data_IF_521955646326
#
_entry.id   IF_521955646326
#
_cell.length_a   1.000
_cell.length_b   1.000
_cell.length_c   1.000
_cell.angle_alpha   90.00
_cell.angle_beta   90.00
_cell.angle_gamma   90.00
#
_symmetry.space_group_name_H-M   'P 1'
#
loop_
_entity.id
_entity.type
_entity.pdbx_description
1 polymer ?
#
# COMPACT_ATOMS: atom_id res chain seq x y z
N UNK A 1 26.90 10.46 -50.61
CA UNK A 1 25.60 10.54 -51.08
C UNK A 1 24.94 10.03 -50.02
N UNK A 2 23.74 11.34 -49.07
CA UNK A 2 23.35 10.82 -48.16
C UNK A 2 21.92 10.13 -48.42
N UNK A 3 21.65 9.05 -47.76
CA UNK A 3 20.40 8.04 -48.23
C UNK A 3 19.14 8.26 -47.01
N UNK A 4 18.17 9.39 -48.04
CA UNK A 4 17.18 9.29 -47.14
C UNK A 4 15.90 8.80 -47.04
N UNK A 5 15.66 8.16 -45.60
CA UNK A 5 15.11 7.13 -45.00
C UNK A 5 13.75 7.07 -45.62
N UNK A 6 12.94 6.00 -45.75
CA UNK A 6 11.54 5.87 -46.80
C UNK A 6 10.38 6.56 -45.39
N UNK A 7 9.53 7.30 -46.54
CA UNK A 7 8.36 8.36 -45.91
C UNK A 7 7.18 6.90 -45.41
N UNK A 8 6.57 6.83 -44.34
CA UNK A 8 5.57 6.14 -43.62
C UNK A 8 4.51 6.54 -44.15
N UNK A 9 3.81 6.06 -44.62
CA UNK A 9 2.23 6.52 -45.01
C UNK A 9 1.45 5.44 -44.80
N UNK A 10 0.06 6.04 -43.69
CA UNK A 10 -0.61 4.92 -43.42
C UNK A 10 -1.80 4.52 -44.68
N UNK A 11 -1.91 3.46 -44.23
CA UNK A 11 -2.86 2.90 -45.50
C UNK A 11 -4.23 2.82 -44.79
N UNK A 12 -5.48 3.87 -45.43
CA UNK A 12 -6.63 3.40 -44.99
C UNK A 12 -7.13 2.75 -45.52
N UNK A 13 -8.14 2.00 -45.11
CA UNK A 13 -9.21 1.00 -45.49
C UNK A 13 -9.95 0.83 -44.09
N UNK A 14 -11.28 1.04 -43.85
CA UNK A 14 -12.43 0.95 -44.51
C UNK A 14 -12.68 -0.50 -44.76
N UNK A 15 -13.66 -0.70 -43.04
CA UNK A 15 -14.23 -1.61 -43.43
C UNK A 15 -15.46 -2.11 -42.24
N UNK A 16 -16.33 -1.19 -42.48
CA UNK A 16 -17.00 -1.55 -41.53
C UNK A 16 -18.11 -2.81 -41.73
N UNK A 17 -18.10 -3.87 -40.56
CA UNK A 17 -19.40 -4.33 -40.76
C UNK A 17 -19.75 -4.73 -39.27
N UNK A 18 -21.31 -4.24 -39.07
CA UNK A 18 -21.85 -4.54 -38.24
C UNK A 18 -22.72 -6.19 -38.17
N UNK A 19 -22.31 -6.65 -36.63
CA UNK A 19 -22.84 -7.14 -36.96
C UNK A 19 -23.67 -7.43 -35.35
N UNK A 20 -24.81 -6.54 -35.42
CA UNK A 20 -26.06 -6.51 -34.61
C UNK A 20 -26.64 -8.13 -34.28
N UNK A 21 -26.41 -9.28 -33.36
CA UNK A 21 -26.85 -10.01 -32.84
C UNK A 21 -27.09 -10.28 -31.64
N UNK A 22 -28.43 -10.03 -31.33
CA UNK A 22 -29.18 -11.01 -30.07
C UNK A 22 -28.84 -10.69 -29.00
N UNK A 23 -29.16 -9.98 -28.04
CA UNK A 23 -29.38 -9.74 -26.47
C UNK A 23 -30.89 -10.21 -26.10
N UNK A 24 -30.33 -11.48 -25.87
CA UNK A 24 -31.27 -12.57 -25.66
C UNK A 24 -32.08 -12.24 -23.90
N UNK A 25 -32.49 -12.05 -23.03
CA UNK A 25 -33.13 -11.17 -22.00
C UNK A 25 -33.34 -12.96 -21.19
N UNK A 26 -32.05 -13.28 -20.72
CA UNK A 26 -32.00 -14.71 -20.13
C UNK A 26 -32.05 -14.40 -18.61
N UNK A 27 -33.20 -14.57 -17.98
CA UNK A 27 -33.23 -15.03 -16.54
C UNK A 27 -31.93 -14.60 -15.37
N UNK A 28 -32.71 -13.51 -14.99
CA UNK A 28 -32.22 -12.67 -13.51
C UNK A 28 -32.09 -13.69 -11.93
N UNK A 29 -31.38 -14.25 -12.41
CA UNK A 29 -30.36 -15.06 -11.05
C UNK A 29 -29.81 -13.62 -10.26
N UNK A 30 -30.78 -13.44 -9.70
CA UNK A 30 -30.17 -12.50 -8.44
C UNK A 30 -29.07 -12.68 -7.68
N UNK A 31 -27.70 -11.75 -8.47
CA UNK A 31 -26.35 -11.83 -7.66
C UNK A 31 -26.99 -11.29 -6.13
N UNK A 32 -26.74 -11.79 -5.39
CA UNK A 32 -27.52 -11.11 -3.85
C UNK A 32 -26.42 -10.42 -3.45
N UNK A 33 -26.42 -9.37 -2.62
CA UNK A 33 -25.02 -8.30 -2.72
C UNK A 33 -24.44 -9.14 -2.00
N UNK A 34 -22.99 -9.68 -2.78
CA UNK A 34 -22.06 -10.31 -1.93
C UNK A 34 -21.57 -9.31 -0.55
N UNK A 35 -22.18 -9.36 0.01
CA UNK A 35 -22.05 -8.81 1.91
C UNK A 35 -20.11 -8.64 1.52
N UNK A 36 -19.50 -7.31 1.71
CA UNK A 36 -18.10 -7.84 2.33
C UNK A 36 -16.93 -7.16 1.76
N UNK A 37 -16.76 -7.78 -0.02
CA UNK A 37 -15.55 -7.19 -1.14
C UNK A 37 -15.50 -5.79 -0.67
N UNK A 38 -13.99 -5.56 -0.46
CA UNK A 38 -13.92 -4.34 -0.39
C UNK A 38 -14.10 -3.49 -1.71
N UNK A 39 -14.32 -2.49 -1.91
CA UNK A 39 -14.10 -1.39 -3.21
C UNK A 39 -12.59 -1.74 -3.95
N UNK A 40 -12.32 -2.54 -5.18
CA UNK A 40 -10.94 -2.12 -5.47
C UNK A 40 -11.57 -1.20 -6.60
N UNK A 41 -10.54 -0.46 -6.72
CA UNK A 41 -10.59 0.36 -8.19
C UNK A 41 -8.89 0.42 -8.49
N UNK A 42 -9.03 0.45 -9.53
CA UNK A 42 -7.75 0.52 -10.36
C UNK A 42 -8.04 1.99 -11.22
N UNK A 43 -6.62 2.81 -10.70
CA UNK A 43 -5.93 3.94 -10.71
C UNK A 43 -4.60 4.22 -11.04
N UNK A 44 -4.66 4.33 -12.59
CA UNK A 44 -2.87 5.14 -12.64
C UNK A 44 -2.32 6.51 -12.29
N UNK A 45 -1.41 6.04 -11.32
CA UNK A 45 -0.63 7.11 -10.55
C UNK A 45 0.46 7.74 -11.11
N UNK A 46 1.08 8.73 -10.84
CA UNK A 46 2.78 8.87 -11.10
C UNK A 46 3.39 7.91 -9.66
N UNK A 47 4.79 7.51 -10.27
CA UNK A 47 5.63 6.86 -9.35
C UNK A 47 6.14 6.99 -8.21
N UNK A 48 6.33 8.42 -8.39
CA UNK A 48 6.81 9.42 -7.16
C UNK A 48 5.59 9.79 -6.00
N UNK A 49 4.20 9.60 -6.04
CA UNK A 49 3.14 9.81 -5.39
C UNK A 49 3.28 8.24 -4.45
N UNK A 50 3.79 7.53 -4.74
CA UNK A 50 3.37 6.13 -4.00
C UNK A 50 4.12 5.78 -3.26
N UNK A 51 3.99 5.52 -2.12
CA UNK A 51 4.45 5.04 -0.55
C UNK A 51 4.92 3.84 -0.27
N UNK A 52 6.10 3.26 0.48
CA UNK A 52 6.43 2.23 0.47
C UNK A 52 5.93 1.61 2.25
N UNK A 53 5.04 0.73 2.00
CA UNK A 53 4.88 0.45 3.08
C UNK A 53 5.63 -0.73 4.53
N UNK A 54 6.88 -0.80 3.80
CA UNK A 54 7.78 -1.93 4.71
C UNK A 54 9.30 -0.76 4.85
N UNK A 55 9.79 -0.98 5.99
CA UNK A 55 11.14 -0.17 6.11
C UNK A 55 12.47 -1.08 5.27
N UNK A 56 12.18 -2.33 5.30
CA UNK A 56 13.25 -3.01 4.22
C UNK A 56 12.48 -4.11 3.53
N UNK A 57 13.98 -4.43 2.32
CA UNK A 57 12.61 -5.20 1.32
C UNK A 57 14.41 -6.13 1.23
N UNK A 58 13.71 -7.69 1.03
CA UNK A 58 14.98 -8.51 0.30
C UNK A 58 15.28 -8.13 -1.02
N UNK A 59 16.87 -8.19 -1.44
CA UNK A 59 17.30 -7.96 -2.81
C UNK A 59 16.98 -9.01 -3.82
N UNK A 60 15.83 -10.06 -3.91
CA UNK A 60 15.34 -10.49 -4.89
C UNK A 60 13.77 -10.56 -4.98
N UNK A 61 13.42 -11.08 -5.91
CA UNK A 61 12.32 -11.51 -6.30
C UNK A 61 11.84 -12.95 -5.98
N UNK A 62 10.72 -13.78 -5.73
CA UNK A 62 10.55 -14.38 -5.22
C UNK A 62 10.60 -16.01 -6.20
N UNK A 63 10.48 -15.71 -7.45
CA UNK A 63 11.15 -16.59 -8.86
C UNK A 63 12.84 -16.58 -8.95
N UNK A 64 13.51 -15.68 -7.72
CA UNK A 64 14.89 -15.42 -7.63
C UNK A 64 15.80 -14.54 -8.40
N UNK A 65 15.14 -13.70 -9.24
CA UNK A 65 15.70 -12.41 -10.07
C UNK A 65 15.87 -12.20 -9.50
N UNK A 66 17.05 -10.84 -9.94
CA UNK A 66 17.45 -9.72 -9.02
C UNK A 66 16.56 -8.64 -10.07
N UNK A 67 16.30 -7.20 -8.78
CA UNK A 67 16.23 -6.14 -9.39
C UNK A 67 16.49 -5.40 -10.25
N UNK A 68 17.89 -5.50 -10.76
CA UNK A 68 18.88 -4.87 -11.72
C UNK A 68 18.18 -5.51 -12.71
N UNK A 69 17.43 -6.72 -13.05
CA UNK A 69 16.98 -7.44 -14.29
C UNK A 69 15.75 -6.63 -14.52
N UNK A 70 14.28 -6.51 -13.87
CA UNK A 70 13.75 -5.74 -14.25
C UNK A 70 13.87 -4.36 -14.29
N UNK A 71 14.63 -3.67 -13.67
CA UNK A 71 14.97 -1.97 -14.06
C UNK A 71 15.60 -2.40 -15.48
N UNK A 72 16.32 -3.49 -15.97
CA UNK A 72 17.02 -3.41 -17.32
C UNK A 72 15.72 -3.65 -18.57
N UNK A 73 14.89 -4.60 -17.72
CA UNK A 73 13.68 -5.11 -18.70
C UNK A 73 13.11 -4.00 -19.13
N UNK A 74 12.62 -3.11 -18.07
CA UNK A 74 11.69 -1.65 -18.55
C UNK A 74 12.71 -0.64 -18.94
N UNK A 75 13.69 -0.57 -19.36
CA UNK A 75 14.75 0.39 -19.68
C UNK A 75 14.95 0.11 -21.28
N UNK A 76 14.87 -1.42 -21.50
CA UNK A 76 14.87 -1.97 -22.76
C UNK A 76 13.78 -1.86 -23.30
N UNK A 77 12.26 -1.37 -23.01
CA UNK A 77 11.02 -1.48 -23.18
C UNK A 77 10.40 -3.15 -23.61
N UNK A 78 10.98 -3.60 -22.78
CA UNK A 78 10.40 -5.33 -23.14
C UNK A 78 9.34 -5.40 -22.21
N UNK A 79 9.03 -4.51 -20.88
CA UNK A 79 7.66 -4.50 -20.07
C UNK A 79 7.52 -3.33 -20.12
N UNK A 80 6.12 -3.08 -19.87
CA UNK A 80 5.27 -1.76 -20.17
C UNK A 80 4.34 -1.92 -18.56
N UNK A 81 5.15 -0.64 -17.47
CA UNK A 81 4.29 -0.63 -16.45
C UNK A 81 2.71 0.01 -16.57
N UNK A 82 2.15 -0.08 -18.05
CA UNK A 82 0.95 0.62 -17.69
C UNK A 82 0.14 -1.00 -18.77
N UNK A 83 0.72 -1.62 -19.63
CA UNK A 83 0.12 -2.79 -19.90
C UNK A 83 0.40 -3.91 -19.54
N UNK A 84 1.29 -4.48 -19.01
CA UNK A 84 1.77 -5.50 -18.17
C UNK A 84 1.11 -5.53 -16.65
N UNK A 85 0.16 -6.91 -16.39
CA UNK A 85 -0.54 -7.62 -15.52
C UNK A 85 0.50 -7.41 -14.51
N UNK A 86 1.78 -8.00 -14.27
CA UNK A 86 2.51 -8.17 -13.29
C UNK A 86 2.59 -7.12 -12.96
N UNK A 87 2.46 -5.84 -13.29
CA UNK A 87 3.40 -4.46 -12.84
C UNK A 87 1.95 -3.78 -12.21
N UNK A 88 0.91 -4.32 -12.29
CA UNK A 88 -0.72 -4.04 -11.76
C UNK A 88 -0.05 -4.34 -10.04
N UNK A 89 -0.10 -3.05 -9.35
CA UNK A 89 0.93 -3.24 -7.84
C UNK A 89 -0.97 -2.81 -7.19
N UNK A 90 -0.62 -3.77 -6.02
CA UNK A 90 -1.70 -3.64 -4.82
C UNK A 90 -1.37 -2.61 -4.53
N UNK A 91 -2.28 -1.93 -3.77
CA UNK A 91 -2.13 -0.62 -3.05
C UNK A 91 -3.16 -0.30 -2.26
N UNK A 92 -3.09 0.29 -0.74
CA UNK A 92 -3.50 0.87 -0.39
C UNK A 92 -4.12 2.24 -0.05
N UNK A 93 -4.75 2.36 -0.01
CA UNK A 93 -5.28 4.46 0.58
C UNK A 93 -5.66 4.21 2.03
N UNK A 94 -4.94 5.30 2.82
CA UNK A 94 -4.99 5.63 3.90
C UNK A 94 -4.53 7.23 3.87
N UNK A 95 -6.01 7.53 4.59
CA UNK A 95 -5.68 9.12 3.94
C UNK A 95 -5.19 9.75 2.82
N UNK A 96 -5.01 10.64 2.47
CA UNK A 96 -4.66 11.45 1.30
C UNK A 96 -2.80 10.57 0.79
N UNK A 97 -2.68 9.60 1.34
CA UNK A 97 -1.87 8.76 0.85
C UNK A 97 -2.05 7.52 0.58
N UNK A 98 -1.37 6.81 -0.85
CA UNK A 98 -1.09 5.34 -1.52
C UNK A 98 0.07 4.91 -0.67
N UNK A 99 -0.30 3.56 0.01
CA UNK A 99 0.93 2.90 0.77
C UNK A 99 1.09 1.41 -0.60
N UNK A 100 2.38 0.96 -1.36
CA UNK A 100 1.87 0.22 -2.16
C UNK A 100 2.03 -1.42 -1.27
N UNK A 101 1.66 -2.51 -1.18
CA UNK A 101 2.01 -3.50 -0.51
C UNK A 101 2.90 -4.65 -1.50
N UNK A 102 3.27 -4.45 -2.55
CA UNK A 102 4.55 -4.56 -3.72
C UNK A 102 5.52 -4.34 -3.60
N UNK A 103 6.57 -3.91 -2.45
CA UNK A 103 7.26 -3.15 -2.08
C UNK A 103 8.87 -2.95 -2.92
N UNK A 104 8.74 -4.13 -3.11
CA UNK A 104 9.78 -5.05 -4.36
C UNK A 104 9.77 -4.24 -5.95
N UNK A 105 8.55 -4.71 -6.55
CA UNK A 105 8.44 -3.79 -7.74
C UNK A 105 8.50 -2.38 -7.83
N UNK A 106 7.81 -1.42 -6.61
CA UNK A 106 7.85 -0.13 -6.37
C UNK A 106 9.40 0.36 -6.27
N UNK A 107 10.19 -0.33 -6.05
CA UNK A 107 11.86 0.11 -5.97
C UNK A 107 11.68 -0.10 -7.26
N UNK A 108 12.00 -1.02 -8.13
CA UNK A 108 12.49 -1.30 -9.47
C UNK A 108 11.76 0.02 -10.08
N UNK A 109 10.26 -0.08 -9.83
CA UNK A 109 9.52 1.45 -10.71
C UNK A 109 10.20 3.03 -10.53
N UNK A 110 10.45 3.10 -9.19
CA UNK A 110 11.03 3.92 -8.49
C UNK A 110 12.38 4.26 -8.92
N UNK A 111 13.78 3.34 -9.13
CA UNK A 111 14.89 3.18 -9.73
C UNK A 111 14.85 3.71 -11.25
N UNK A 112 13.77 2.78 -12.08
CA UNK A 112 13.70 3.16 -13.26
C UNK A 112 13.19 4.94 -13.56
N UNK A 113 12.34 4.92 -12.60
CA UNK A 113 11.75 6.93 -13.05
C UNK A 113 13.33 7.78 -12.36
N UNK A 114 14.20 7.15 -11.63
CA UNK A 114 15.53 8.04 -11.70
C UNK A 114 16.11 7.87 -12.78
N UNK A 115 15.86 6.82 -13.41
CA UNK A 115 16.81 6.95 -15.08
C UNK A 115 16.26 7.38 -15.71
N UNK A 116 15.30 7.68 -16.61
CA UNK A 116 14.73 8.12 -16.99
C UNK A 116 13.78 10.39 -16.44
N UNK A 117 13.74 10.71 -17.92
CA UNK A 117 13.31 12.66 -17.69
C UNK A 117 12.32 12.39 -17.91
N UNK A 118 11.62 12.15 -17.54
CA UNK A 118 9.82 12.01 -17.81
C UNK A 118 9.32 11.67 -16.75
N UNK A 119 8.05 11.36 -16.51
CA UNK A 119 7.36 10.93 -15.37
C UNK A 119 6.82 9.64 -16.11
N UNK A 120 7.37 8.98 -15.30
CA UNK A 120 6.33 7.60 -14.77
C UNK A 120 5.75 7.28 -13.89
N UNK A 121 4.43 6.75 -14.87
CA UNK A 121 3.10 6.31 -14.25
C UNK A 121 2.61 4.70 -14.39
N UNK A 122 1.98 4.42 -12.62
CA UNK A 122 1.74 2.42 -12.57
C UNK A 122 0.59 2.79 -12.41
N UNK A 123 -0.27 1.72 -13.42
CA UNK A 123 -1.42 1.03 -12.32
C UNK A 123 -1.52 0.63 -11.34
N UNK A 124 -2.13 1.37 -10.31
CA UNK A 124 -2.36 0.39 -8.67
C UNK A 124 -3.94 0.03 -8.39
N UNK A 125 -4.03 -0.83 -8.27
CA UNK A 125 -5.01 -1.90 -7.46
C UNK A 125 -4.99 -1.16 -6.35
N UNK A 126 -6.13 -0.22 -6.12
CA UNK A 126 -6.34 0.80 -5.18
C UNK A 126 -7.64 0.03 -3.90
N UNK A 127 -7.22 -0.51 -2.82
CA UNK A 127 -8.29 -0.96 -1.79
C UNK A 127 -8.57 0.26 -0.93
N UNK A 128 -9.73 0.12 -0.83
CA UNK A 128 -9.81 1.40 0.73
C UNK A 128 -10.21 0.13 2.02
N UNK A 129 -9.10 0.60 2.01
CA UNK A 129 -9.29 -0.69 3.22
C UNK A 129 -11.10 -0.63 4.62
N UNK A 130 -11.32 -1.61 4.69
CA UNK A 130 -12.68 -2.26 5.43
C UNK A 130 -11.57 -2.65 6.86
N UNK A 131 -12.31 -2.86 7.97
CA UNK A 131 -11.31 -3.40 9.45
C UNK A 131 -10.35 -4.30 9.23
N UNK A 132 -10.86 -5.48 8.56
CA UNK A 132 -10.13 -6.83 8.29
C UNK A 132 -8.44 -6.29 7.64
N UNK A 133 -8.89 -6.13 6.33
CA UNK A 133 -7.99 -5.64 5.60
C UNK A 133 -6.70 -4.30 6.27
N UNK A 134 -7.50 -3.65 6.93
CA UNK A 134 -6.80 -2.61 7.81
C UNK A 134 -5.56 -3.10 8.61
N UNK A 135 -6.49 -3.85 9.47
CA UNK A 135 -5.28 -5.06 10.65
C UNK A 135 -3.81 -5.62 10.25
N UNK A 136 -4.30 -6.24 9.01
CA UNK A 136 -2.75 -6.33 8.32
C UNK A 136 -2.12 -5.44 7.44
N UNK A 137 -2.42 -4.50 6.98
CA UNK A 137 -1.88 -3.66 6.69
C UNK A 137 -0.91 -2.76 8.01
N UNK A 138 -2.01 -2.66 9.23
CA UNK A 138 -1.27 -1.83 10.06
C UNK A 138 0.13 -2.97 10.79
N UNK A 139 -0.10 -4.31 11.06
CA UNK A 139 0.60 -5.21 11.41
C UNK A 139 2.15 -4.99 10.39
N UNK A 140 2.12 -4.79 9.19
CA UNK A 140 3.00 -5.21 8.31
C UNK A 140 3.26 -2.85 7.96
N UNK A 141 2.85 -2.35 8.08
CA UNK A 141 3.25 -1.36 8.40
C UNK A 141 4.43 -0.67 9.46
N UNK A 142 5.72 -0.81 8.78
CA UNK A 142 7.03 -0.80 9.58
C UNK A 142 7.77 0.52 9.35
N UNK A 143 7.76 1.33 8.05
CA UNK A 143 8.33 2.37 7.96
C UNK A 143 8.48 3.53 8.76
N UNK A 144 9.35 4.47 8.99
CA UNK A 144 9.50 5.54 9.63
C UNK A 144 9.84 6.81 9.29
N UNK A 145 10.02 6.71 7.98
CA UNK A 145 9.87 7.73 6.98
C UNK A 145 8.50 8.28 5.96
N UNK A 146 7.63 7.77 6.70
CA UNK A 146 5.91 7.42 5.86
C UNK A 146 6.06 6.70 4.82
N UNK A 147 6.88 5.76 4.50
CA UNK A 147 7.51 5.55 3.37
C UNK A 147 7.99 6.37 2.14
N UNK A 148 8.46 7.15 2.44
CA UNK A 148 9.32 7.72 1.41
C UNK A 148 10.06 7.06 0.69
N UNK A 149 11.28 6.22 1.70
CA UNK A 149 12.54 5.36 0.98
C UNK A 149 12.31 3.72 2.00
N UNK A 150 12.80 3.10 1.14
CA UNK A 150 13.35 1.90 1.34
C UNK A 150 14.65 0.93 1.18
N UNK A 151 15.07 0.30 2.45
CA UNK A 151 16.15 -0.37 2.56
C UNK A 151 16.54 -1.08 1.75
N UNK A 152 17.34 -1.75 1.05
CA UNK A 152 17.46 -2.90 0.26
C UNK A 152 18.46 -3.43 0.85
N UNK A 153 17.52 -5.08 1.68
CA UNK A 153 18.70 -5.86 2.24
C UNK A 153 19.71 -6.24 1.71
N UNK A 154 21.19 -6.29 1.86
CA UNK A 154 21.97 -7.42 0.92
C UNK A 154 21.67 -8.57 1.02
N UNK A 155 21.99 -9.07 -0.26
CA UNK A 155 22.07 -10.89 -0.31
C UNK A 155 23.13 -11.21 0.58
N UNK A 156 22.45 -11.99 1.28
CA UNK A 156 23.46 -12.82 2.33
C UNK A 156 24.30 -12.99 1.07
N UNK A 157 26.08 -13.11 1.21
CA UNK A 157 26.64 -14.08 0.63
C UNK A 157 26.41 -14.96 1.36
N UNK A 158 26.41 -16.64 0.55
CA UNK A 158 26.40 -17.65 1.60
C UNK A 158 28.02 -17.62 1.56
N UNK A 159 28.42 -16.76 2.38
CA UNK A 159 30.11 -17.59 2.91
C UNK A 159 29.94 -19.01 3.19
N UNK A 160 30.72 -19.05 2.46
CA UNK A 160 30.53 -20.78 2.43
C UNK A 160 30.87 -21.69 3.38
N UNK A 161 29.69 -21.74 4.30
CA UNK A 161 29.64 -22.21 5.63
C UNK A 161 29.59 -23.84 5.26
N UNK A 162 30.89 -24.11 5.49
CA UNK A 162 31.01 -25.17 6.46
C UNK A 162 30.44 -25.37 7.43
N UNK A 163 29.79 -26.82 7.46
CA UNK A 163 29.40 -27.54 8.40
C UNK A 163 29.70 -26.88 9.68
N UNK A 164 28.97 -25.76 10.63
CA UNK A 164 29.29 -25.53 11.82
C UNK A 164 27.56 -25.08 12.56
N UNK A 165 27.48 -26.10 13.40
CA UNK A 165 26.59 -26.73 13.91
C UNK A 165 25.25 -25.91 14.47
N UNK A 166 24.44 -26.30 13.82
CA UNK A 166 22.83 -25.42 14.81
C UNK A 166 23.18 -25.49 16.28
N UNK A 167 23.31 -24.13 16.32
CA UNK A 167 22.87 -23.26 17.88
C UNK A 167 21.83 -23.08 17.49
N UNK A 168 20.47 -23.84 18.20
CA UNK A 168 18.76 -23.26 18.35
C UNK A 168 18.74 -21.81 18.60
N UNK A 169 19.00 -21.25 17.63
CA UNK A 169 18.32 -19.27 17.97
C UNK A 169 17.03 -19.29 18.62
N UNK A 170 16.38 -19.50 19.41
CA UNK A 170 15.34 -19.26 20.13
C UNK A 170 15.48 -17.71 20.48
N UNK A 171 15.34 -17.01 19.36
CA UNK A 171 15.15 -15.22 19.76
C UNK A 171 13.49 -14.87 19.31
N UNK A 172 13.08 -14.83 20.85
CA UNK A 172 11.93 -13.75 20.64
C UNK A 172 11.49 -12.68 19.88
N UNK A 173 10.98 -12.24 18.75
CA UNK A 173 10.48 -10.99 18.33
C UNK A 173 9.82 -10.37 19.65
N UNK A 174 10.22 -10.05 20.05
CA UNK A 174 9.81 -8.81 21.07
C UNK A 174 10.40 -7.24 20.85
N UNK A 175 9.99 -7.19 19.79
CA UNK A 175 10.68 -5.85 19.45
C UNK A 175 9.41 -5.19 19.63
N UNK A 176 10.04 -4.00 20.70
CA UNK A 176 9.15 -3.03 21.12
C UNK A 176 8.37 -2.14 20.35
N UNK A 177 7.26 -2.34 21.11
CA UNK A 177 5.91 -1.34 20.92
C UNK A 177 6.05 -0.45 20.94
N UNK A 178 7.27 0.65 20.97
CA UNK A 178 7.37 1.69 21.67
C UNK A 178 6.87 2.67 20.98
N UNK A 179 5.68 3.26 20.73
CA UNK A 179 4.75 4.49 21.19
C UNK A 179 5.10 5.66 20.63
N UNK A 180 6.27 6.00 19.54
CA UNK A 180 6.54 7.00 19.34
C UNK A 180 5.94 7.35 17.38
N UNK A 181 5.07 6.54 16.68
CA UNK A 181 4.40 6.83 15.43
C UNK A 181 3.26 6.69 15.41
N UNK A 182 2.55 5.93 16.04
CA UNK A 182 1.25 5.45 16.52
C UNK A 182 0.25 6.70 16.64
N UNK A 183 0.27 7.10 17.83
CA UNK A 183 -0.60 8.24 18.01
C UNK A 183 -0.52 9.38 17.22
N UNK A 184 0.32 10.01 16.59
CA UNK A 184 0.40 10.69 15.81
C UNK A 184 0.04 10.34 14.59
N UNK A 185 -0.06 9.31 13.35
CA UNK A 185 -0.30 8.70 12.43
C UNK A 185 -2.10 8.43 12.98
N UNK A 186 -2.47 7.80 13.73
CA UNK A 186 -4.02 7.77 14.17
C UNK A 186 -4.39 9.17 14.11
N UNK A 187 -3.93 10.00 14.81
CA UNK A 187 -4.54 11.61 14.74
C UNK A 187 -4.15 12.01 13.42
N UNK A 188 -3.44 12.08 12.66
CA UNK A 188 -3.63 12.54 11.15
C UNK A 188 -4.45 11.81 10.27
N UNK A 189 -4.86 9.83 10.32
CA UNK A 189 -5.67 9.53 9.84
C UNK A 189 -7.15 10.38 10.34
N UNK A 190 -7.20 10.21 11.40
CA UNK A 190 -8.41 10.60 12.04
C UNK A 190 -8.97 12.48 11.89
N UNK A 191 -7.84 13.37 11.62
CA UNK A 191 -7.85 14.39 10.84
C UNK A 191 -8.66 14.80 9.60
N UNK A 192 -7.82 13.99 8.76
CA UNK A 192 -7.82 13.54 7.45
C UNK A 192 -9.23 13.01 7.06
N UNK A 193 -9.64 12.25 8.15
CA UNK A 193 -11.20 11.59 7.98
C UNK A 193 -12.20 12.56 8.21
N UNK A 194 -12.25 13.53 9.30
CA UNK A 194 -12.76 14.45 9.22
C UNK A 194 -12.87 15.68 8.58
N UNK A 195 -11.68 16.19 7.79
CA UNK A 195 -11.99 16.61 6.73
C UNK A 195 -12.45 16.89 5.30
N UNK A 196 -12.20 15.47 5.27
CA UNK A 196 -12.71 15.06 3.98
C UNK A 196 -14.52 14.84 4.53
N UNK A 197 -15.11 14.59 5.43
CA UNK A 197 -16.38 14.58 5.90
C UNK A 197 -17.12 15.56 5.73
N UNK A 198 -16.08 17.30 6.12
CA UNK A 198 -16.51 18.45 6.23
C UNK A 198 -16.73 18.73 4.85
N UNK A 199 -15.91 18.70 3.98
CA UNK A 199 -15.75 19.11 2.57
C UNK A 199 -16.82 18.74 2.29
N UNK A 200 -17.87 17.33 2.29
CA UNK A 200 -19.03 16.95 1.39
C UNK A 200 -20.11 18.12 2.06
N UNK A 201 -20.15 18.09 3.04
CA UNK A 201 -21.69 18.81 4.06
C UNK A 201 -21.38 20.57 3.60
N UNK A 202 -19.92 20.80 3.13
CA UNK A 202 -20.36 22.49 3.01
C UNK A 202 -20.43 22.79 1.39
N UNK A 203 -20.85 22.10 0.58
CA UNK A 203 -21.36 22.00 -0.60
C UNK A 203 -22.98 21.77 -1.31
N UNK A 204 -23.74 21.70 -0.27
CA UNK A 204 -25.05 21.56 -0.37
C UNK A 204 -26.06 23.19 -0.41
N UNK A 205 -25.67 23.33 -1.32
CA UNK A 205 -26.75 24.47 -1.44
C UNK A 205 -28.18 24.15 -1.85
N UNK A 206 -29.29 24.36 -1.16
CA UNK A 206 -30.62 23.83 -0.66
C UNK A 206 -31.37 23.95 -2.30
N UNK A 207 -31.47 22.61 -2.90
CA UNK A 207 -32.47 22.04 -3.89
C UNK A 207 -33.15 20.98 -3.16
N UNK A 208 -34.70 20.98 -2.57
CA UNK A 208 -35.36 19.75 -2.25
C UNK A 208 -35.51 19.11 -2.89
N UNK A 209 -34.37 17.87 -2.11
CA UNK A 209 -35.22 16.34 -2.43
C UNK A 209 -35.23 15.98 -1.16
N UNK A 210 -36.51 15.31 -1.25
CA UNK A 210 -37.34 14.60 -0.05
C UNK A 210 -36.02 13.07 0.47
N UNK A 211 -35.64 13.37 1.25
CA UNK A 211 -34.84 12.43 2.44
C UNK A 211 -35.97 10.97 2.12
N UNK A 212 -35.21 9.78 2.02
CA UNK A 212 -35.50 8.67 2.01
C UNK A 212 -34.35 8.21 2.77
N UNK A 213 -34.93 8.06 4.57
CA UNK A 213 -33.95 7.87 5.58
C UNK A 213 -33.96 6.44 5.56
N UNK A 214 -32.88 6.03 4.72
CA UNK A 214 -32.10 4.34 5.03
C UNK A 214 -31.05 4.36 6.10
N UNK A 215 -31.06 4.13 7.24
CA UNK A 215 -30.27 3.10 8.03
C UNK A 215 -29.17 3.26 7.52
N UNK A 216 -28.30 4.51 8.31
CA UNK A 216 -26.64 4.17 8.79
C UNK A 216 -26.31 3.98 10.11
N UNK A 217 -26.91 3.56 10.21
CA UNK A 217 -26.61 2.68 11.73
C UNK A 217 -25.96 1.75 12.44
N UNK A 218 -24.92 1.60 11.53
CA UNK A 218 -24.05 0.20 11.73
C UNK A 218 -22.55 1.37 12.16
N UNK A 219 -22.50 1.96 12.22
CA UNK A 219 -21.46 3.07 12.80
C UNK A 219 -21.48 3.63 14.30
N UNK A 220 -22.16 3.37 15.20
CA UNK A 220 -22.39 4.05 16.44
C UNK A 220 -21.66 2.90 17.74
N UNK A 221 -21.72 1.68 16.95
CA UNK A 221 -21.35 0.24 17.88
C UNK A 221 -19.70 0.07 18.26
N UNK A 222 -19.06 0.99 16.97
CA UNK A 222 -17.48 0.85 17.41
C UNK A 222 -17.13 2.06 18.49
N UNK A 223 -17.57 2.97 18.24
CA UNK A 223 -17.60 3.90 19.50
C UNK A 223 -17.62 3.73 21.07
N UNK A 224 -18.67 2.63 21.09
CA UNK A 224 -18.97 2.23 22.49
C UNK A 224 -17.98 1.43 22.74
N UNK A 225 -17.29 0.24 21.73
CA UNK A 225 -16.50 -0.42 21.78
C UNK A 225 -14.92 -0.01 22.74
N UNK A 226 -14.44 1.22 21.44
CA UNK A 226 -13.45 1.70 21.83
C UNK A 226 -13.33 2.67 23.47
N UNK A 227 -14.62 3.34 23.79
CA UNK A 227 -14.78 3.77 24.80
C UNK A 227 -14.80 2.94 26.15
N UNK A 228 -14.76 1.62 26.33
CA UNK A 228 -14.76 0.78 27.03
C UNK A 228 -13.35 -0.03 27.37
N UNK A 229 -12.32 0.49 26.50
CA UNK A 229 -11.20 -0.09 26.48
C UNK A 229 -10.16 1.07 27.10
N UNK A 230 -10.61 2.17 26.76
CA UNK A 230 -9.75 3.28 27.27
C UNK A 230 -10.03 3.81 28.63
N UNK A 231 -11.06 2.97 29.39
CA UNK A 231 -11.65 2.88 30.64
C UNK A 231 -10.83 1.78 31.60
N UNK A 232 -10.16 1.20 31.00
CA UNK A 232 -9.64 0.10 31.98
C UNK A 232 -7.60 -0.13 32.20
N UNK A 233 -7.76 1.45 31.73
CA UNK A 233 -5.65 1.38 30.99
C UNK A 233 -5.40 2.32 32.75
N UNK A 234 -5.76 1.99 33.85
CA UNK A 234 -5.36 1.69 34.87
C UNK A 234 -4.09 0.85 35.58
N UNK A 235 -3.04 1.37 34.29
CA UNK A 235 -1.66 1.55 34.57
C UNK A 235 -1.25 1.92 35.91
N UNK A 236 -1.46 1.18 37.00
CA UNK A 236 -1.05 1.47 38.51
C UNK A 236 0.66 1.32 38.48
N UNK A 237 1.19 2.70 38.65
CA UNK A 237 2.40 3.04 39.45
C UNK A 237 2.96 1.97 40.31
N UNK A 238 4.66 1.54 38.77
CA UNK A 238 5.57 0.48 39.62
C UNK A 238 6.55 1.18 39.57
N UNK A 239 6.65 1.50 40.98
CA UNK A 239 7.77 2.31 42.28
C UNK A 239 8.97 1.39 41.90
N UNK A 240 9.46 2.55 41.80
CA UNK A 240 11.72 2.22 41.58
C UNK A 240 11.94 1.57 42.68
N UNK A 241 12.89 0.12 41.83
CA UNK A 241 13.76 -0.47 42.51
C UNK A 241 15.09 -0.41 42.00
N UNK A 242 15.91 0.42 42.91
CA UNK A 242 17.39 0.76 42.90
C UNK A 242 18.34 -0.41 41.89
N UNK A 243 19.42 0.24 41.59
CA UNK A 243 20.94 -0.43 40.71
C UNK A 243 21.45 -0.88 42.05
N UNK A 244 22.10 -2.37 41.41
CA UNK A 244 23.12 -3.17 42.00
C UNK A 244 23.92 -2.69 41.92
N UNK A 245 24.71 -2.11 42.10
CA UNK A 245 26.32 -1.46 41.93
C UNK A 245 26.61 -0.63 43.80
N UNK A 246 26.26 -1.45 44.58
CA UNK A 246 26.91 -0.64 45.87
C UNK A 246 27.98 -0.77 45.97
N UNK A 247 28.57 0.25 45.90
CA UNK A 247 30.11 0.44 46.50
C UNK A 247 30.07 2.19 46.73
N UNK A 248 29.87 2.22 48.17
CA UNK A 248 30.30 4.17 48.95
C UNK A 248 31.67 3.73 48.73
N UNK A 249 32.37 5.15 48.13
CA UNK A 249 33.56 5.29 48.26
C UNK A 249 33.39 6.88 49.84
N UNK A 250 34.18 6.40 50.45
CA UNK A 250 33.86 7.42 51.89
C UNK A 250 35.32 8.28 52.15
N UNK A 251 35.19 9.69 52.10
CA UNK A 251 36.22 10.39 52.69
C UNK A 251 35.40 11.12 53.37
#
# INVERSE_FOLDING_TARGET
SPRTPPRWQPSASEDESCIEEGIGPEDGAAVGPTAGRGVECVQTVPVRSVNFTHKSIGGRFSDGRLFQTLVEELQSGKVDPLKDEFLCLEAISAGKRLFCLNNRRLWCLKQYQETVRHDVTVRLKVTIPRDRKMKRFLFGYTTENQGADVIVRPLWKKSGSGRSGKKACGRKQQVAKDAWGWSSWKADWQSSKQDSERTWAAGGSAGDVEAHEDDNSDWGEWKAVQAREESDSDWGEWSKKTDRSGVMLHR
#
